data_IF_799007189207
#
_entry.id   IF_799007189207
#
_cell.length_a   1.000
_cell.length_b   1.000
_cell.length_c   1.000
_cell.angle_alpha   90.00
_cell.angle_beta   90.00
_cell.angle_gamma   90.00
#
_symmetry.space_group_name_H-M   'P 1'
#
loop_
_entity.id
_entity.type
_entity.pdbx_description
1 polymer ?
#
# COMPACT_ATOMS: atom_id res chain seq x y z
N UNK A 1 6.31 7.92 -13.50
CA UNK A 1 5.37 7.20 -12.64
C UNK A 1 3.64 7.62 -12.90
N UNK A 2 3.40 9.09 -12.95
CA UNK A 2 1.89 8.80 -12.77
C UNK A 2 1.45 9.93 -14.55
N UNK A 3 2.23 9.62 -15.15
CA UNK A 3 1.77 9.84 -16.79
C UNK A 3 1.58 8.44 -17.54
N UNK A 4 2.86 7.19 -16.99
CA UNK A 4 2.49 5.88 -17.39
C UNK A 4 1.87 5.48 -17.24
N UNK A 5 1.26 5.97 -15.42
CA UNK A 5 -0.02 4.98 -15.29
C UNK A 5 -1.55 5.63 -15.64
N UNK A 6 -1.77 7.04 -16.23
CA UNK A 6 -2.08 7.26 -16.99
C UNK A 6 -2.46 6.59 -18.55
N UNK A 7 -1.44 6.32 -19.37
CA UNK A 7 -1.52 5.87 -20.72
C UNK A 7 -1.72 4.21 -20.71
N UNK A 8 -1.40 3.56 -19.27
CA UNK A 8 -1.48 2.31 -19.43
C UNK A 8 -3.02 2.20 -18.82
N UNK A 9 -4.09 3.23 -18.04
CA UNK A 9 -5.32 3.32 -17.42
C UNK A 9 -6.15 3.76 -19.16
N UNK A 10 -5.85 4.57 -19.81
CA UNK A 10 -5.98 4.75 -20.87
C UNK A 10 -6.39 3.10 -21.62
N UNK A 11 -4.84 2.75 -21.97
CA UNK A 11 -4.97 1.39 -23.08
C UNK A 11 -6.08 0.36 -22.77
N UNK A 12 -5.79 -0.02 -21.04
CA UNK A 12 -6.98 -0.89 -20.24
C UNK A 12 -8.57 -0.61 -21.01
N UNK A 13 -8.72 0.66 -20.81
CA UNK A 13 -10.09 1.27 -20.65
C UNK A 13 -10.75 0.96 -22.30
N UNK A 14 -9.63 1.61 -23.10
CA UNK A 14 -9.64 1.18 -24.52
C UNK A 14 -9.89 -0.29 -25.00
N UNK A 15 -9.40 -1.19 -24.41
CA UNK A 15 -9.42 -2.51 -24.56
C UNK A 15 -10.55 -3.16 -23.86
N UNK A 16 -11.26 -3.03 -22.79
CA UNK A 16 -12.55 -3.03 -22.28
C UNK A 16 -13.71 -2.39 -23.25
N UNK A 17 -13.43 -1.50 -23.92
CA UNK A 17 -14.33 -0.37 -24.34
C UNK A 17 -14.94 -1.10 -25.85
N UNK A 18 -13.65 -1.93 -26.43
CA UNK A 18 -13.85 -2.35 -27.89
C UNK A 18 -14.47 -3.80 -27.49
N UNK A 19 -14.20 -4.45 -26.26
CA UNK A 19 -14.43 -5.70 -26.11
C UNK A 19 -16.06 -5.63 -25.60
N UNK A 20 -16.31 -4.50 -24.98
CA UNK A 20 -18.00 -3.91 -24.74
C UNK A 20 -18.83 -3.74 -26.38
N UNK A 21 -18.26 -2.76 -27.14
CA UNK A 21 -19.09 -2.69 -28.52
C UNK A 21 -19.15 -3.95 -29.45
N UNK A 22 -17.88 -4.37 -29.53
CA UNK A 22 -17.71 -5.22 -30.25
C UNK A 22 -19.08 -6.44 -29.80
N UNK A 23 -18.91 -6.88 -28.65
CA UNK A 23 -19.91 -8.38 -27.98
C UNK A 23 -20.58 -7.76 -27.51
N UNK A 24 -21.92 -6.91 -27.83
CA UNK A 24 -22.82 -6.41 -26.84
C UNK A 24 -23.78 -7.52 -26.81
N UNK A 25 -24.17 -8.17 -28.25
CA UNK A 25 -24.78 -9.78 -28.37
C UNK A 25 -24.85 -10.23 -27.40
N UNK A 26 -23.51 -10.98 -27.25
CA UNK A 26 -22.77 -11.84 -26.28
C UNK A 26 -22.96 -11.73 -24.99
N UNK A 27 -22.98 -9.55 -24.31
CA UNK A 27 -23.25 -9.39 -23.25
C UNK A 27 -24.45 -9.22 -22.74
N UNK A 28 -25.28 -9.11 -23.64
CA UNK A 28 -26.71 -9.09 -23.78
C UNK A 28 -27.54 -10.60 -23.72
N UNK A 29 -26.64 -11.22 -24.39
CA UNK A 29 -27.19 -12.73 -24.20
C UNK A 29 -27.27 -13.49 -22.89
N UNK A 30 -28.83 -14.23 -22.45
CA UNK A 30 -29.11 -14.82 -21.31
C UNK A 30 -28.50 -15.82 -21.41
N UNK A 31 -27.38 -15.87 -20.34
CA UNK A 31 -27.14 -17.59 -20.15
C UNK A 31 -27.38 -18.21 -18.89
N UNK A 32 -27.72 -19.16 -18.13
CA UNK A 32 -27.73 -20.02 -17.06
C UNK A 32 -26.23 -20.52 -16.89
N UNK A 33 -25.75 -20.25 -15.70
CA UNK A 33 -24.54 -20.78 -15.13
C UNK A 33 -24.96 -22.16 -14.28
N UNK A 34 -24.58 -23.16 -15.32
CA UNK A 34 -24.63 -24.56 -14.58
C UNK A 34 -23.08 -24.36 -13.31
N UNK A 35 -23.55 -25.03 -12.65
CA UNK A 35 -22.74 -25.28 -11.44
C UNK A 35 -22.53 -26.51 -11.04
N UNK A 36 -21.84 -27.66 -12.08
CA UNK A 36 -21.78 -28.92 -11.62
C UNK A 36 -20.77 -29.32 -10.25
N UNK A 37 -21.35 -29.62 -9.46
CA UNK A 37 -20.51 -29.74 -8.15
C UNK A 37 -20.26 -31.91 -8.38
N UNK A 38 -19.02 -32.11 -8.39
CA UNK A 38 -18.53 -32.99 -9.11
C UNK A 38 -19.45 -34.41 -7.37
N UNK A 39 -20.22 -33.95 -6.71
CA UNK A 39 -21.19 -34.59 -5.51
C UNK A 39 -21.99 -34.44 -5.74
N UNK A 40 -23.16 -33.51 -6.45
CA UNK A 40 -24.44 -32.87 -6.16
C UNK A 40 -25.32 -32.69 -7.64
N UNK A 41 -26.47 -32.51 -7.13
CA UNK A 41 -27.62 -32.28 -8.18
C UNK A 41 -27.04 -30.77 -9.15
N UNK A 42 -26.46 -30.71 -9.87
CA UNK A 42 -26.45 -29.44 -10.88
C UNK A 42 -27.23 -28.37 -10.49
N UNK A 43 -26.80 -27.03 -9.94
CA UNK A 43 -27.39 -25.80 -9.73
C UNK A 43 -27.40 -25.39 -11.00
N UNK A 44 -28.99 -24.68 -11.11
CA UNK A 44 -29.00 -24.08 -12.23
C UNK A 44 -29.61 -22.74 -11.81
N UNK A 45 -28.30 -21.74 -12.03
CA UNK A 45 -28.63 -20.27 -12.01
C UNK A 45 -29.70 -19.61 -12.64
N UNK A 46 -30.52 -18.61 -12.04
CA UNK A 46 -31.50 -18.31 -13.10
C UNK A 46 -30.91 -17.14 -14.38
N UNK A 47 -31.53 -17.31 -15.36
CA UNK A 47 -30.74 -16.79 -16.99
C UNK A 47 -30.74 -15.37 -16.63
N UNK A 48 -29.32 -15.02 -16.38
CA UNK A 48 -29.07 -13.49 -16.39
C UNK A 48 -28.26 -13.41 -17.36
N UNK A 49 -28.00 -12.09 -17.98
CA UNK A 49 -27.50 -11.37 -18.53
C UNK A 49 -25.88 -11.31 -18.75
N UNK A 50 -25.13 -11.88 -20.09
CA UNK A 50 -23.25 -12.07 -19.35
C UNK A 50 -22.79 -10.83 -18.29
N UNK A 51 -23.21 -9.79 -18.74
CA UNK A 51 -23.04 -8.59 -18.17
C UNK A 51 -22.71 -8.42 -16.65
N UNK A 52 -23.74 -8.71 -16.31
CA UNK A 52 -24.37 -8.97 -15.04
C UNK A 52 -23.22 -10.00 -14.23
N UNK A 53 -22.96 -11.00 -15.32
CA UNK A 53 -21.80 -12.04 -14.41
C UNK A 53 -20.50 -10.98 -14.55
N UNK A 54 -20.25 -10.76 -15.83
CA UNK A 54 -18.56 -10.35 -15.64
C UNK A 54 -18.65 -9.02 -14.88
N UNK A 55 -20.21 -8.22 -14.37
CA UNK A 55 -19.99 -7.11 -13.24
C UNK A 55 -19.86 -7.59 -11.88
N UNK A 56 -20.47 -9.21 -11.41
CA UNK A 56 -20.05 -9.49 -10.09
C UNK A 56 -18.80 -9.91 -10.24
N UNK A 57 -18.05 -10.71 -10.96
CA UNK A 57 -16.97 -11.02 -10.88
C UNK A 57 -15.90 -9.91 -11.24
N UNK A 58 -16.26 -8.74 -11.64
CA UNK A 58 -15.30 -7.10 -11.82
C UNK A 58 -15.68 -6.66 -10.18
N UNK A 59 -16.85 -6.92 -10.01
CA UNK A 59 -16.64 -6.39 -8.17
C UNK A 59 -16.25 -7.30 -7.29
N UNK A 60 -16.16 -8.47 -7.35
CA UNK A 60 -15.62 -9.37 -6.40
C UNK A 60 -13.71 -9.25 -6.49
N UNK A 61 -13.05 -9.41 -7.54
CA UNK A 61 -11.41 -8.65 -8.13
C UNK A 61 -11.75 -7.48 -7.68
N UNK A 62 -12.26 -6.34 -7.23
CA UNK A 62 -12.41 -5.15 -7.16
C UNK A 62 -12.12 -5.22 -5.49
N UNK A 63 -13.36 -5.68 -4.61
CA UNK A 63 -13.13 -6.16 -2.98
C UNK A 63 -11.94 -6.78 -2.92
N UNK A 64 -11.37 -7.87 -3.69
CA UNK A 64 -10.59 -8.58 -3.45
C UNK A 64 -8.67 -7.76 -3.59
N UNK A 65 -8.75 -6.89 -4.60
CA UNK A 65 -8.15 -5.48 -4.65
C UNK A 65 -7.61 -4.58 -3.49
N UNK A 66 -8.78 -4.31 -3.18
CA UNK A 66 -9.42 -3.08 -2.36
C UNK A 66 -8.48 -4.25 -0.84
N UNK A 67 -9.21 -4.72 -0.29
CA UNK A 67 -8.17 -5.72 0.38
C UNK A 67 -6.95 -6.08 0.70
N UNK A 68 -6.19 -6.42 -0.36
CA UNK A 68 -4.98 -6.65 -0.69
C UNK A 68 -4.30 -5.04 -0.49
N UNK A 69 -4.79 -3.97 -1.03
CA UNK A 69 -4.42 -2.80 -0.97
C UNK A 69 -4.56 -2.19 0.59
N UNK A 70 -5.53 -2.63 1.44
CA UNK A 70 -5.62 -1.83 2.54
C UNK A 70 -4.71 -3.28 3.75
N UNK A 71 -4.51 -4.03 3.54
CA UNK A 71 -3.27 -4.52 4.19
C UNK A 71 -2.14 -4.12 3.72
N UNK A 72 -1.62 -3.81 2.50
CA UNK A 72 -0.31 -2.76 2.32
C UNK A 72 -0.42 -1.47 3.13
N UNK A 73 -1.48 -0.95 2.76
CA UNK A 73 -1.14 0.47 4.29
C UNK A 73 -1.43 0.16 5.24
N UNK A 74 -2.19 -0.80 6.16
CA UNK A 74 -1.76 -1.33 7.36
C UNK A 74 0.06 -1.51 7.65
N UNK A 75 -0.13 -2.45 6.54
CA UNK A 75 2.15 -2.49 6.50
C UNK A 75 3.54 -1.66 7.01
N UNK A 76 2.56 -0.97 5.70
CA UNK A 76 2.86 0.77 5.55
C UNK A 76 2.90 1.32 7.00
N UNK A 77 1.76 1.77 7.31
CA UNK A 77 1.21 2.32 8.76
C UNK A 77 2.53 1.88 9.66
N UNK A 78 2.77 0.91 9.99
CA UNK A 78 3.61 -0.12 10.67
C UNK A 78 4.87 0.34 10.87
N UNK A 79 5.66 0.72 9.74
CA UNK A 79 6.70 0.88 9.10
C UNK A 79 7.29 2.05 9.44
N UNK A 80 6.21 2.68 8.97
CA UNK A 80 6.46 4.45 8.89
C UNK A 80 7.01 4.61 10.59
N UNK A 81 5.66 4.24 11.41
CA UNK A 81 6.11 4.33 12.55
C UNK A 81 7.49 3.37 13.53
N UNK A 82 7.29 2.66 12.65
CA UNK A 82 8.83 2.17 13.38
C UNK A 82 10.08 2.52 13.11
N UNK A 83 9.88 3.41 11.52
CA UNK A 83 10.88 4.37 11.45
C UNK A 83 10.84 5.49 11.97
N UNK A 84 10.37 6.07 11.66
CA UNK A 84 9.78 7.15 13.39
C UNK A 84 10.41 7.04 14.52
N UNK A 85 10.35 6.39 15.06
CA UNK A 85 10.74 5.53 16.03
C UNK A 85 11.86 5.77 16.05
N UNK A 86 12.70 4.58 15.38
CA UNK A 86 13.97 4.76 15.41
C UNK A 86 14.84 6.17 14.80
N UNK A 87 13.86 6.77 14.31
CA UNK A 87 14.68 8.29 14.10
C UNK A 87 14.95 9.07 15.16
N UNK A 88 13.92 9.12 16.22
CA UNK A 88 13.63 9.90 17.17
C UNK A 88 14.38 9.24 18.42
N UNK A 89 14.64 8.04 18.33
CA UNK A 89 15.73 7.51 19.14
C UNK A 89 17.12 7.51 18.95
N UNK A 90 17.40 7.94 17.71
CA UNK A 90 19.01 8.33 17.21
C UNK A 90 18.89 9.88 17.30
N UNK A 91 18.17 10.68 17.50
CA UNK A 91 18.05 12.15 17.70
C UNK A 91 18.51 12.01 19.45
N UNK A 92 17.67 11.33 20.00
CA UNK A 92 17.69 11.42 21.30
C UNK A 92 19.20 11.32 21.99
N UNK A 93 20.10 9.67 21.23
CA UNK A 93 21.29 9.69 21.21
C UNK A 93 22.15 10.31 20.81
N UNK A 94 21.81 11.21 20.14
CA UNK A 94 22.79 12.05 19.17
C UNK A 94 23.29 13.38 20.21
N UNK A 95 21.49 13.56 20.95
CA UNK A 95 21.41 14.79 22.03
C UNK A 95 22.10 14.53 23.21
N UNK A 96 22.40 13.30 23.70
CA UNK A 96 22.79 12.83 24.97
C UNK A 96 24.47 12.89 24.57
N UNK A 97 24.96 12.06 23.32
CA UNK A 97 26.41 12.15 23.21
C UNK A 97 26.76 13.46 22.98
N UNK A 98 26.26 14.50 22.49
CA UNK A 98 26.07 15.98 21.96
C UNK A 98 26.80 16.40 23.79
N UNK A 99 25.90 16.42 24.38
CA UNK A 99 25.58 17.09 25.96
C UNK A 99 26.82 16.51 26.81
N UNK A 100 27.28 15.14 26.51
CA UNK A 100 28.37 14.32 27.34
C UNK A 100 29.33 15.07 26.70
N UNK A 101 29.73 15.21 25.32
CA UNK A 101 31.16 16.02 24.45
C UNK A 101 31.14 17.69 25.18
N UNK A 102 29.94 17.98 25.21
CA UNK A 102 30.27 19.42 25.92
C UNK A 102 30.29 19.54 27.31
N UNK A 103 30.05 18.54 28.21
CA UNK A 103 30.52 18.42 29.21
C UNK A 103 31.88 18.17 30.21
N UNK A 104 32.09 16.93 28.89
CA UNK A 104 33.98 16.53 28.44
C UNK A 104 34.77 17.99 28.33
N UNK A 105 34.05 18.34 27.59
CA UNK A 105 34.56 19.65 26.30
C UNK A 105 34.71 21.09 27.92
N UNK A 106 33.36 20.99 28.49
CA UNK A 106 33.60 21.77 29.56
C UNK A 106 34.75 21.70 30.86
N UNK A 107 34.82 20.36 31.16
CA UNK A 107 35.82 20.01 32.48
C UNK A 107 36.96 19.76 31.82
N UNK A 108 37.60 19.53 30.56
CA UNK A 108 39.06 19.84 30.12
C UNK A 108 39.22 21.68 29.95
N UNK A 109 37.94 22.73 29.87
CA UNK A 109 38.38 24.01 29.78
C UNK A 109 38.84 24.56 31.28
N UNK A 110 38.40 23.76 32.53
CA UNK A 110 38.66 24.41 33.49
C UNK A 110 40.14 23.40 34.50
N UNK A 111 40.51 22.73 33.40
CA UNK A 111 41.55 22.09 34.38
C UNK A 111 43.14 23.27 33.48
N UNK A 112 42.78 23.98 32.89
CA UNK A 112 43.53 25.10 32.03
C UNK A 112 44.08 26.16 32.99
N UNK A 113 42.71 26.69 34.22
CA UNK A 113 43.00 27.60 35.19
C UNK A 113 43.23 27.68 36.43
N UNK A 114 44.88 26.96 36.84
CA UNK A 114 45.38 27.44 37.98
C UNK A 114 45.95 28.40 37.74
N UNK A 115 45.78 29.66 38.98
CA UNK A 115 46.83 30.33 39.36
C UNK A 115 47.72 30.32 39.14
N UNK A 116 49.13 31.09 38.66
CA UNK A 116 50.64 31.02 39.41
C UNK A 116 50.31 32.32 40.14
N UNK A 117 50.65 31.93 41.11
CA UNK A 117 50.86 33.44 42.08
C UNK A 117 51.92 34.33 42.12
N UNK A 118 52.37 35.65 42.29
CA UNK A 118 52.83 36.11 41.85
C UNK A 118 54.12 35.70 43.57
N UNK A 119 55.70 36.45 43.06
CA UNK A 119 56.70 36.47 43.84
C UNK A 119 57.11 38.11 43.35
#
# INVERSE_FOLDING_TARGET
>A
MKKLKIVLWVIVIGFVAIIFFSNKEYLLAKQVLQIDLLYGEPFHTMALPNAVFFLVFFLAGFLIAYFISLSARFKCKKTIKNLNAAATSQLEEIAALKKEVESLQSDSSDSTAQPIEPI
#
